data_IF_736341984485
#
_entry.id   IF_736341984485
#
_cell.length_a   1.000
_cell.length_b   1.000
_cell.length_c   1.000
_cell.angle_alpha   90.00
_cell.angle_beta   90.00
_cell.angle_gamma   90.00
#
_symmetry.space_group_name_H-M   'P 1'
#
loop_
_entity.id
_entity.type
_entity.pdbx_description
1 polymer ?
#
# COMPACT_ATOMS: atom_id res chain seq x y z
N UNK A 1 24.77 -29.23 -21.59
CA UNK A 1 23.88 -28.57 -21.09
C UNK A 1 23.20 -26.83 -21.32
N UNK A 2 22.48 -26.79 -22.21
CA UNK A 2 21.84 -25.42 -22.22
C UNK A 2 21.24 -25.09 -20.93
N UNK A 3 22.30 -23.43 -20.30
CA UNK A 3 21.47 -23.13 -19.49
C UNK A 3 20.48 -22.31 -20.33
N UNK A 4 19.12 -23.04 -19.64
CA UNK A 4 18.02 -22.22 -19.78
C UNK A 4 18.55 -20.62 -19.33
N UNK A 5 18.59 -19.52 -19.73
CA UNK A 5 18.42 -17.97 -19.26
C UNK A 5 17.40 -17.81 -18.84
N UNK A 6 17.11 -17.06 -17.47
CA UNK A 6 15.81 -16.58 -16.84
C UNK A 6 15.34 -15.31 -18.18
N UNK A 7 14.60 -15.21 -18.10
CA UNK A 7 13.63 -13.39 -19.20
C UNK A 7 13.82 -12.89 -18.39
N UNK A 8 14.84 -11.37 -18.63
CA UNK A 8 15.00 -10.20 -18.08
C UNK A 8 14.07 -9.42 -18.01
N UNK A 9 13.57 -8.96 -19.20
CA UNK A 9 12.09 -8.77 -18.89
C UNK A 9 11.01 -8.88 -17.98
N UNK A 10 11.00 -9.98 -17.41
CA UNK A 10 10.14 -10.56 -16.16
C UNK A 10 10.83 -9.71 -14.95
N UNK A 11 12.09 -9.35 -14.65
CA UNK A 11 12.42 -8.35 -13.37
C UNK A 11 11.89 -6.93 -13.63
N UNK A 12 11.27 -6.50 -12.49
CA UNK A 12 10.63 -4.97 -12.11
C UNK A 12 12.24 -4.25 -11.31
N UNK A 13 12.08 -3.35 -11.69
CA UNK A 13 13.04 -2.74 -10.95
C UNK A 13 12.62 -0.77 -10.87
N UNK A 14 12.25 -0.77 -9.79
CA UNK A 14 11.93 1.00 -9.37
C UNK A 14 11.03 0.95 -8.38
N UNK A 15 10.64 2.16 -8.20
CA UNK A 15 9.68 2.22 -6.45
C UNK A 15 8.45 2.64 -7.57
N UNK A 16 7.75 2.39 -6.65
CA UNK A 16 6.30 2.58 -6.59
C UNK A 16 5.68 4.19 -6.16
N UNK A 17 4.88 4.39 -6.87
CA UNK A 17 4.01 6.06 -5.87
C UNK A 17 3.05 5.63 -5.12
N UNK A 18 2.83 5.94 -3.62
CA UNK A 18 1.70 5.56 -2.88
C UNK A 18 0.49 6.46 -2.70
N UNK A 19 -0.42 6.04 -3.18
CA UNK A 19 -1.43 6.91 -3.10
C UNK A 19 -2.74 6.67 -1.73
N UNK A 20 -3.18 7.65 -1.25
CA UNK A 20 -4.23 7.55 0.27
C UNK A 20 -5.46 7.48 -0.53
N UNK A 21 -6.38 7.20 -0.15
CA UNK A 21 -7.55 7.43 -0.71
C UNK A 21 -8.44 8.13 0.29
N UNK A 22 -8.77 9.17 0.41
CA UNK A 22 -9.24 10.17 1.53
C UNK A 22 -10.47 10.29 2.16
N UNK A 23 -11.46 9.58 1.59
CA UNK A 23 -13.31 9.38 1.54
C UNK A 23 -13.13 8.38 2.71
N UNK A 24 -11.72 7.31 2.84
CA UNK A 24 -12.14 5.80 4.17
C UNK A 24 -11.81 4.88 3.73
N UNK A 25 -12.40 4.00 3.61
CA UNK A 25 -12.09 2.34 2.96
C UNK A 25 -12.69 2.79 1.16
N UNK A 26 -11.94 2.04 0.50
CA UNK A 26 -11.67 1.77 -0.86
C UNK A 26 -13.03 1.07 -1.83
N UNK A 27 -13.59 1.09 -2.24
CA UNK A 27 -14.35 0.17 -3.36
C UNK A 27 -13.60 -0.19 -4.41
N UNK A 28 -14.36 -0.85 -5.32
CA UNK A 28 -14.05 -1.02 -6.90
C UNK A 28 -14.29 0.41 -7.78
N UNK A 29 -15.26 0.48 -6.97
CA UNK A 29 -16.31 1.83 -8.03
C UNK A 29 -15.62 2.96 -7.90
N UNK A 30 -14.62 3.34 -6.66
CA UNK A 30 -14.20 4.08 -5.99
C UNK A 30 -12.70 4.77 -7.03
N UNK A 31 -12.63 3.16 -8.14
CA UNK A 31 -11.15 3.99 -8.48
C UNK A 31 -11.75 4.57 -9.82
N UNK A 32 -10.86 5.19 -9.92
CA UNK A 32 -10.40 6.03 -11.33
C UNK A 32 -10.38 5.26 -12.59
N UNK A 33 -11.53 5.30 -13.47
CA UNK A 33 -11.04 4.28 -14.91
C UNK A 33 -9.68 4.46 -15.77
N UNK A 34 -8.91 3.33 -15.85
CA UNK A 34 -8.17 3.48 -16.97
C UNK A 34 -8.07 4.32 -18.21
N UNK A 35 -7.06 5.26 -18.16
CA UNK A 35 -6.85 5.55 -19.08
C UNK A 35 -6.09 5.31 -20.22
N UNK A 36 -6.11 4.45 -21.27
CA UNK A 36 -5.25 3.90 -21.92
C UNK A 36 -3.75 4.75 -22.46
N UNK A 37 -3.98 6.02 -22.70
CA UNK A 37 -2.09 6.16 -23.10
C UNK A 37 -1.41 7.39 -21.78
N UNK A 38 -2.13 6.79 -20.33
CA UNK A 38 -2.20 7.84 -19.34
C UNK A 38 -1.51 7.18 -18.42
N UNK A 39 -0.52 7.43 -17.88
CA UNK A 39 -0.61 6.37 -16.24
C UNK A 39 -1.01 6.75 -15.14
N UNK A 40 -1.91 5.47 -14.68
CA UNK A 40 -2.66 5.45 -13.80
C UNK A 40 -2.11 5.99 -12.57
N UNK A 41 -0.47 6.96 -12.13
CA UNK A 41 -0.34 7.60 -11.28
C UNK A 41 -0.77 9.09 -11.41
N UNK A 42 -0.54 9.27 -13.14
CA UNK A 42 -1.12 10.70 -13.46
C UNK A 42 -2.70 10.58 -13.17
N UNK A 43 -3.21 9.84 -13.46
CA UNK A 43 -4.85 9.39 -13.37
C UNK A 43 -5.40 9.77 -11.75
N UNK A 44 -4.60 9.50 -11.03
CA UNK A 44 -4.63 8.98 -9.51
C UNK A 44 -4.74 10.63 -8.33
N UNK A 45 -3.07 11.16 -9.35
CA UNK A 45 -2.68 12.59 -9.44
C UNK A 45 -3.84 13.70 -9.71
N UNK A 46 -4.48 13.71 -10.69
CA UNK A 46 -5.92 14.46 -10.92
C UNK A 46 -7.00 14.34 -10.15
N UNK A 47 -6.93 13.06 -8.86
CA UNK A 47 -8.59 12.78 -8.79
C UNK A 47 -8.77 13.33 -7.13
N UNK A 48 -9.61 14.33 -6.91
CA UNK A 48 -9.37 15.17 -5.67
C UNK A 48 -9.41 13.82 -4.15
N UNK A 49 -10.25 12.51 -4.92
CA UNK A 49 -10.59 11.82 -3.69
C UNK A 49 -9.38 11.34 -3.12
N UNK A 50 -7.84 11.23 -3.96
CA UNK A 50 -6.85 10.66 -3.88
C UNK A 50 -5.53 11.54 -3.82
N UNK A 51 -4.69 11.57 -2.69
CA UNK A 51 -3.90 11.99 -2.11
C UNK A 51 -2.40 11.11 -1.93
N UNK A 52 -0.99 11.89 -2.53
CA UNK A 52 -0.17 11.33 -3.02
C UNK A 52 0.52 11.42 -1.76
N UNK A 53 1.36 10.45 -1.00
CA UNK A 53 1.87 10.66 -0.27
C UNK A 53 3.21 11.36 -0.13
N UNK A 54 3.53 11.39 -1.58
CA UNK A 54 5.18 12.05 -1.76
C UNK A 54 5.98 10.87 -1.98
N UNK A 55 7.50 11.46 -1.62
CA UNK A 55 8.78 10.58 -1.64
C UNK A 55 8.56 9.05 -0.60
N UNK A 56 9.10 7.75 -1.05
CA UNK A 56 8.99 7.05 0.17
C UNK A 56 10.50 6.34 0.14
N UNK A 57 10.48 5.77 1.34
CA UNK A 57 11.97 5.55 1.24
C UNK A 57 12.17 3.99 1.41
N UNK A 58 13.27 3.16 1.48
CA UNK A 58 13.30 1.67 1.36
C UNK A 58 12.18 0.93 0.22
N UNK A 59 11.25 1.62 -0.08
CA UNK A 59 10.89 0.73 -1.25
C UNK A 59 8.92 -0.01 -0.34
N UNK A 60 8.28 -0.16 -1.88
CA UNK A 60 7.06 -0.66 -0.82
C UNK A 60 7.19 -2.67 -0.76
N UNK A 61 6.63 -2.69 0.86
CA UNK A 61 6.98 -4.55 0.72
C UNK A 61 5.62 -4.76 1.00
N UNK A 62 5.24 -5.90 -0.38
CA UNK A 62 3.96 -6.62 0.87
C UNK A 62 4.37 -7.59 1.10
N UNK A 63 4.22 -8.10 2.20
CA UNK A 63 3.81 -9.68 3.10
C UNK A 63 2.44 -10.13 3.39
N UNK A 64 2.94 -11.51 2.61
CA UNK A 64 1.46 -12.24 2.55
C UNK A 64 2.11 -13.36 3.47
N UNK A 65 1.53 -13.35 4.62
CA UNK A 65 1.50 -14.37 5.77
C UNK A 65 0.46 -15.36 5.67
N UNK A 66 0.03 -16.19 4.96
CA UNK A 66 -0.80 -17.76 5.24
C UNK A 66 -0.36 -18.21 6.32
N UNK A 67 -1.87 -18.70 7.13
CA UNK A 67 -1.80 -19.79 8.57
C UNK A 67 -2.22 -20.59 8.31
N UNK A 68 -2.03 -21.96 8.63
CA UNK A 68 -2.32 -23.43 7.90
C UNK A 68 -2.44 -24.15 9.34
N UNK A 69 -3.73 -24.64 9.68
CA UNK A 69 -4.16 -25.85 10.68
C UNK A 69 -3.15 -27.10 10.06
N UNK A 70 -3.33 -27.87 10.68
CA UNK A 70 -2.50 -29.28 11.02
C UNK A 70 -3.62 -29.78 11.31
N UNK A 71 -3.96 -31.42 10.08
CA UNK A 71 -4.58 -32.50 10.92
C UNK A 71 -3.96 -33.36 11.55
N UNK A 72 -3.61 -33.83 12.06
CA UNK A 72 -3.07 -35.48 12.79
C UNK A 72 -3.90 -36.45 13.21
N UNK A 73 -3.25 -37.71 12.73
CA UNK A 73 -4.27 -38.91 12.62
C UNK A 73 -3.43 -39.92 13.44
N UNK A 74 -3.80 -40.99 14.21
CA UNK A 74 -2.92 -41.98 14.74
C UNK A 74 -2.20 -42.80 13.89
N UNK A 75 -3.13 -43.43 12.83
CA UNK A 75 -2.51 -43.95 11.83
C UNK A 75 -1.04 -43.35 10.82
N UNK A 76 -1.06 -42.02 11.05
CA UNK A 76 0.28 -41.53 10.00
C UNK A 76 1.08 -40.64 11.42
N UNK A 77 2.53 -41.15 11.18
CA UNK A 77 3.63 -40.41 11.72
C UNK A 77 3.97 -39.17 11.47
N UNK A 78 3.23 -37.92 10.77
CA UNK A 78 3.26 -37.39 10.08
C UNK A 78 2.00 -36.15 9.89
N UNK A 79 1.90 -35.58 9.84
CA UNK A 79 0.14 -34.29 9.51
C UNK A 79 0.10 -35.08 8.26
N UNK A 80 -1.33 -35.40 8.49
CA UNK A 80 -2.45 -36.38 7.56
C UNK A 80 -2.80 -35.29 6.58
N UNK A 81 -3.08 -34.37 6.42
CA UNK A 81 -3.50 -32.92 6.05
C UNK A 81 -3.62 -31.72 6.77
N UNK A 82 -2.92 -30.14 6.08
CA UNK A 82 -3.38 -29.16 6.14
C UNK A 82 -3.91 -28.22 5.30
N UNK A 83 -4.32 -27.36 6.09
CA UNK A 83 -5.65 -26.71 5.41
C UNK A 83 -5.91 -25.17 6.04
N UNK A 84 -6.09 -24.10 5.06
CA UNK A 84 -6.12 -22.65 5.26
C UNK A 84 -6.24 -22.50 6.67
N UNK A 85 -5.99 -21.79 7.47
CA UNK A 85 -6.84 -21.08 8.66
C UNK A 85 -7.15 -19.96 8.25
N UNK A 86 -6.02 -18.52 7.94
CA UNK A 86 -6.00 -17.47 7.32
C UNK A 86 -5.20 -16.95 6.58
N UNK A 87 -5.20 -15.72 6.67
CA UNK A 87 -3.86 -14.77 5.80
C UNK A 87 -3.76 -13.41 6.85
N UNK A 88 -2.81 -13.17 6.24
CA UNK A 88 -2.43 -11.77 7.21
C UNK A 88 -1.58 -11.02 5.80
N UNK A 89 -1.66 -9.99 6.24
CA UNK A 89 -1.35 -9.11 4.26
C UNK A 89 -0.97 -8.26 4.90
N UNK A 90 0.21 -7.54 4.87
CA UNK A 90 1.22 -6.20 5.59
C UNK A 90 1.73 -5.46 4.63
N UNK A 91 1.34 -4.54 4.22
CA UNK A 91 2.12 -3.14 3.44
C UNK A 91 3.10 -2.37 4.33
N UNK A 92 4.26 -2.78 4.08
CA UNK A 92 5.68 -2.03 4.75
C UNK A 92 6.14 -0.66 4.13
N UNK A 93 6.21 0.24 4.14
CA UNK A 93 7.29 1.38 3.73
C UNK A 93 7.40 2.60 4.56
N UNK A 94 8.15 3.57 4.22
CA UNK A 94 8.38 4.69 4.96
C UNK A 94 8.17 5.91 4.00
N UNK A 95 7.67 6.76 4.51
CA UNK A 95 7.64 8.54 4.24
C UNK A 95 8.81 8.95 4.15
N UNK A 96 9.06 9.81 3.37
CA UNK A 96 10.58 10.60 3.48
C UNK A 96 9.86 11.97 3.86
N UNK A 97 8.75 12.27 3.41
CA UNK A 97 7.84 13.28 3.29
C UNK A 97 7.40 13.59 4.74
N UNK A 98 8.05 14.35 5.98
CA UNK A 98 7.27 14.27 7.37
C UNK A 98 6.15 15.33 7.33
N UNK A 99 5.13 15.78 6.41
CA UNK A 99 4.22 16.26 6.57
C UNK A 99 3.07 16.13 7.56
N UNK A 100 2.47 16.84 8.03
CA UNK A 100 1.52 16.34 9.36
C UNK A 100 0.15 15.55 8.51
N UNK A 101 -0.17 15.19 6.97
CA UNK A 101 -0.83 14.87 6.67
C UNK A 101 -0.43 13.43 6.73
N UNK A 102 0.73 13.22 6.46
CA UNK A 102 1.73 11.49 6.33
C UNK A 102 1.98 11.15 7.74
N UNK A 103 2.02 12.05 8.78
CA UNK A 103 2.36 11.50 9.72
C UNK A 103 0.42 11.41 10.68
N UNK A 104 -0.15 12.02 10.50
CA UNK A 104 -1.67 11.69 10.54
C UNK A 104 -1.88 10.20 9.93
N UNK A 105 -1.73 10.25 8.93
CA UNK A 105 -1.77 9.24 8.05
C UNK A 105 -1.39 7.60 8.92
N UNK A 106 0.23 7.90 9.08
CA UNK A 106 0.81 6.91 9.73
C UNK A 106 0.15 6.66 11.50
N UNK A 107 -0.08 7.61 12.04
CA UNK A 107 -0.49 6.82 13.18
C UNK A 107 -2.08 6.48 13.13
N UNK A 108 -3.08 6.52 11.96
CA UNK A 108 -4.17 6.30 12.20
C UNK A 108 -5.14 6.91 12.88
N UNK A 109 -4.50 8.19 12.44
CA UNK A 109 -5.34 9.85 13.14
C UNK A 109 -6.63 9.91 12.33
N UNK A 110 -7.60 10.61 12.96
CA UNK A 110 -8.84 11.30 12.31
C UNK A 110 -8.18 12.25 11.17
N UNK A 111 -9.30 12.57 10.26
CA UNK A 111 -9.21 13.63 10.06
C UNK A 111 -9.40 15.23 10.59
N UNK A 112 -10.41 15.57 11.72
CA UNK A 112 -10.52 16.15 12.39
C UNK A 112 -9.42 16.71 13.74
N UNK A 113 -8.58 15.81 13.61
CA UNK A 113 -7.19 16.10 14.45
C UNK A 113 -6.46 17.12 13.43
N UNK A 114 -6.74 17.23 12.70
CA UNK A 114 -5.90 18.23 11.24
C UNK A 114 -6.47 19.58 11.10
N UNK A 115 -6.19 20.28 11.97
CA UNK A 115 -7.00 21.11 12.22
C UNK A 115 -6.39 22.39 11.53
N UNK A 116 -6.62 23.83 11.19
CA UNK A 116 -5.99 25.22 10.55
C UNK A 116 -5.75 26.25 11.57
N UNK A 117 -5.39 26.60 12.32
CA UNK A 117 -5.42 27.01 13.03
C UNK A 117 -4.86 28.79 12.97
N UNK A 118 -5.28 29.91 12.54
CA UNK A 118 -4.38 31.14 12.32
C UNK A 118 -3.71 31.05 11.68
N UNK A 119 -4.00 29.88 10.34
CA UNK A 119 -3.34 29.68 9.20
C UNK A 119 -2.36 28.70 8.73
N UNK A 120 -1.95 28.38 10.08
CA UNK A 120 -0.87 27.09 10.46
C UNK A 120 -1.75 25.74 10.49
N UNK A 121 -1.42 24.79 10.07
CA UNK A 121 -1.97 23.06 9.98
C UNK A 121 -1.37 23.11 11.48
N UNK A 122 -2.27 22.29 12.21
CA UNK A 122 -2.27 21.93 13.14
C UNK A 122 -2.53 20.67 13.65
N UNK A 123 -1.93 19.68 13.77
CA UNK A 123 -2.42 18.13 14.52
C UNK A 123 -2.28 18.64 15.92
N UNK A 124 -4.14 17.79 16.70
CA UNK A 124 -4.12 17.73 17.78
C UNK A 124 -3.54 16.02 18.01
N UNK A 125 -3.32 15.68 19.37
CA UNK A 125 -3.02 14.39 19.85
C UNK A 125 -3.90 14.31 20.98
N UNK A 126 -4.49 13.42 20.08
CA UNK A 126 -5.63 12.88 21.39
C UNK A 126 -5.68 10.91 21.57
N UNK A 127 -6.31 11.30 22.79
CA UNK A 127 -5.92 9.65 23.44
C UNK A 127 -7.05 8.64 22.88
N UNK A 128 -8.28 9.28 22.17
CA UNK A 128 -9.08 8.86 21.90
C UNK A 128 -10.05 8.21 22.63
N UNK A 129 -11.30 7.56 22.27
CA UNK A 129 -12.14 6.97 23.40
C UNK A 129 -12.31 5.60 23.57
N UNK A 130 -12.57 4.82 24.62
CA UNK A 130 -11.88 3.43 24.54
C UNK A 130 -13.31 2.44 23.97
N UNK A 131 -13.21 1.79 22.96
CA UNK A 131 -13.75 1.20 21.99
C UNK A 131 -13.95 2.35 20.66
N UNK A 132 -13.66 3.31 20.73
CA UNK A 132 -13.03 3.78 19.25
C UNK A 132 -13.11 2.94 17.96
N UNK A 133 -13.92 3.42 17.34
CA UNK A 133 -13.22 2.16 15.91
C UNK A 133 -12.14 2.85 15.32
N UNK A 134 -10.99 2.23 15.15
CA UNK A 134 -9.83 2.88 13.86
C UNK A 134 -10.09 3.24 12.58
N UNK A 135 -9.21 4.40 12.25
CA UNK A 135 -9.41 5.01 11.28
C UNK A 135 -8.84 3.96 9.94
N UNK A 136 -9.87 3.75 9.51
CA UNK A 136 -9.20 2.81 7.85
C UNK A 136 -9.00 3.31 6.84
N UNK A 137 -7.83 3.38 5.54
CA UNK A 137 -7.62 4.08 4.69
C UNK A 137 -7.65 2.96 3.36
N UNK A 138 -7.43 3.14 2.25
CA UNK A 138 -7.79 2.58 1.22
C UNK A 138 -6.58 2.92 0.56
N UNK A 139 -5.63 2.13 0.12
CA UNK A 139 -4.11 2.33 -0.56
C UNK A 139 -4.47 2.22 -2.00
N UNK A 140 -3.40 2.88 -2.56
CA UNK A 140 -3.05 2.30 -4.38
C UNK A 140 -1.86 3.05 -4.25
N UNK A 141 -0.98 1.93 -4.67
CA UNK A 141 0.46 1.46 -5.28
C UNK A 141 0.54 1.90 -6.70
N UNK A 142 1.17 2.57 -7.31
CA UNK A 142 1.19 2.31 -8.46
C UNK A 142 2.73 2.56 -8.99
N UNK A 143 3.68 1.44 -9.64
CA UNK A 143 4.99 1.02 -9.93
C UNK A 143 4.94 0.49 -11.09
N UNK A 144 6.58 0.48 -11.78
CA UNK A 144 6.99 -0.04 -13.11
C UNK A 144 6.59 -2.10 -12.65
N UNK A 145 5.78 -2.23 -14.14
CA UNK A 145 5.39 -3.65 -14.53
C UNK A 145 6.36 -4.58 -15.14
N UNK A 146 6.46 -5.58 -14.96
CA UNK A 146 7.20 -6.56 -16.20
C UNK A 146 6.66 -5.48 -17.89
N UNK A 147 8.38 -5.60 -18.30
CA UNK A 147 8.61 -5.11 -19.36
C UNK A 147 10.00 -5.14 -19.90
N UNK A 148 10.10 -4.98 -20.89
CA UNK A 148 11.26 -4.85 -22.06
C UNK A 148 11.60 -3.01 -21.93
N UNK A 149 12.70 -3.00 -21.47
CA UNK A 149 13.34 -1.53 -21.52
C UNK A 149 13.46 -0.56 -22.69
N UNK A 150 13.26 -1.62 -23.80
CA UNK A 150 13.82 -1.46 -25.25
C UNK A 150 12.14 -1.10 -25.97
N UNK A 151 11.03 -1.47 -25.25
CA UNK A 151 9.73 -2.05 -25.45
C UNK A 151 9.02 -0.39 -25.86
N UNK A 152 8.72 -0.34 -27.02
CA UNK A 152 7.65 1.04 -26.52
C UNK A 152 6.93 1.42 -25.79
N UNK A 153 6.49 0.42 -25.22
CA UNK A 153 5.22 0.60 -24.52
C UNK A 153 5.70 0.11 -23.27
N UNK A 154 5.03 0.93 -22.36
CA UNK A 154 5.37 0.86 -21.21
C UNK A 154 4.86 0.20 -20.13
N UNK A 155 4.81 -1.09 -18.70
CA UNK A 155 4.01 -1.63 -18.27
C UNK A 155 4.28 -1.28 -16.82
N UNK A 156 2.78 -1.05 -16.37
CA UNK A 156 2.49 -0.20 -14.93
C UNK A 156 1.81 -1.32 -13.91
N UNK A 157 2.72 -1.64 -12.75
CA UNK A 157 1.38 -2.53 -11.43
C UNK A 157 1.52 -1.82 -10.62
N UNK A 158 -0.49 -2.15 -10.75
CA UNK A 158 -1.44 -0.98 -9.59
C UNK A 158 -1.62 -2.04 -8.70
N UNK A 159 -1.14 -1.62 -7.80
CA UNK A 159 -1.65 -2.33 -5.93
C UNK A 159 -2.49 -1.93 -5.67
N UNK A 160 -3.93 -1.95 -5.34
CA UNK A 160 -5.35 -1.43 -4.43
C UNK A 160 -4.95 -2.39 -3.32
N UNK A 161 -4.76 -1.83 -2.36
CA UNK A 161 -5.76 -2.19 -0.83
C UNK A 161 -7.17 -1.20 -0.49
N UNK A 162 -7.99 -2.60 -0.66
CA UNK A 162 -9.19 -1.89 0.15
C UNK A 162 -9.17 -1.06 1.23
N UNK A 163 -8.86 -1.85 2.28
CA UNK A 163 -8.60 -1.31 3.81
C UNK A 163 -7.54 -1.77 4.53
N UNK A 164 -6.73 -0.64 5.12
CA UNK A 164 -5.54 -0.55 5.39
C UNK A 164 -5.47 -0.08 6.85
N UNK A 165 -4.61 -0.67 7.86
CA UNK A 165 -4.99 0.26 9.62
C UNK A 165 -3.28 -0.06 9.86
N UNK A 166 -2.51 1.07 10.04
CA UNK A 166 -1.86 1.45 10.44
C UNK A 166 -1.79 0.59 12.20
N UNK A 167 -0.83 -0.44 11.96
CA UNK A 167 -1.18 -1.37 13.32
C UNK A 167 0.41 -0.78 14.44
N UNK A 168 1.64 -0.53 13.61
CA UNK A 168 3.07 -0.51 14.03
C UNK A 168 3.06 1.11 14.96
N UNK A 169 4.22 1.42 15.83
CA UNK A 169 4.42 2.68 16.33
C UNK A 169 4.84 3.25 15.08
N UNK A 170 5.09 4.64 15.31
CA UNK A 170 5.37 5.60 14.23
C UNK A 170 6.44 6.25 15.46
N UNK A 171 7.66 6.37 15.06
CA UNK A 171 8.93 6.97 15.70
C UNK A 171 9.08 8.18 14.56
N UNK A 172 8.71 9.59 15.52
CA UNK A 172 9.48 10.96 14.77
C UNK A 172 10.73 11.28 15.44
N UNK A 173 11.99 11.16 14.58
CA UNK A 173 12.91 11.49 15.10
C UNK A 173 13.47 12.98 14.10
N UNK A 174 13.62 14.04 15.13
CA UNK A 174 14.55 15.08 14.43
C UNK A 174 16.19 14.81 14.92
N UNK A 175 17.07 14.78 13.94
CA UNK A 175 17.87 14.56 14.30
C UNK A 175 19.05 15.40 13.09
N UNK A 176 20.19 15.86 13.36
CA UNK A 176 20.97 17.12 12.47
C UNK A 176 21.16 16.29 11.08
N UNK A 177 21.31 15.07 10.85
CA UNK A 177 22.50 14.41 9.65
C UNK A 177 21.71 13.67 9.10
N UNK A 178 20.07 13.45 9.83
CA UNK A 178 19.01 12.55 8.87
C UNK A 178 18.00 13.28 8.47
N UNK A 179 17.67 12.68 7.73
CA UNK A 179 15.81 13.39 7.07
C UNK A 179 14.67 12.49 8.08
N UNK A 180 13.97 12.79 8.53
CA UNK A 180 12.98 13.09 9.55
C UNK A 180 11.95 11.72 8.65
N UNK A 181 11.91 10.89 8.67
CA UNK A 181 10.85 9.44 8.07
C UNK A 181 10.12 9.08 9.18
N UNK A 182 9.14 8.43 8.09
CA UNK A 182 7.84 7.79 9.19
C UNK A 182 8.17 6.15 8.86
N UNK A 183 8.45 5.41 9.68
CA UNK A 183 8.31 4.55 9.19
C UNK A 183 6.84 3.38 9.26
N UNK A 184 5.83 3.11 8.29
CA UNK A 184 5.02 3.09 8.45
C UNK A 184 4.54 1.07 8.26
N UNK A 185 3.70 0.28 9.09
CA UNK A 185 3.35 -0.89 8.46
C UNK A 185 1.51 -0.78 8.21
N UNK A 186 1.05 -1.30 7.48
CA UNK A 186 -0.53 -1.29 7.05
C UNK A 186 -0.57 -2.57 7.01
N UNK A 187 -1.48 -2.88 8.14
CA UNK A 187 -2.48 -4.38 8.21
C UNK A 187 -3.49 -4.17 7.30
N UNK A 188 -3.37 -4.89 6.07
CA UNK A 188 -4.60 -4.99 5.06
C UNK A 188 -6.03 -5.37 5.92
N UNK A 189 -7.07 -5.59 5.66
CA UNK A 189 -8.03 -5.73 6.49
C UNK A 189 -8.87 -6.37 4.85
N UNK A 190 -9.67 -7.54 5.37
CA UNK A 190 -10.77 -8.00 3.97
C UNK A 190 -11.82 -6.95 3.88
N UNK A 191 -12.35 -6.43 2.65
CA UNK A 191 -13.86 -6.15 2.97
C UNK A 191 -14.77 -7.22 2.65
N UNK A 192 -16.24 -6.89 2.17
CA UNK A 192 -17.05 -7.57 2.57
C UNK A 192 -17.19 -8.62 2.13
N UNK A 193 -16.46 -8.92 0.60
CA UNK A 193 -16.45 -10.07 -0.22
C UNK A 193 -15.14 -11.20 0.33
N UNK A 194 -14.38 -10.37 1.12
CA UNK A 194 -13.12 -11.01 2.12
C UNK A 194 -12.18 -11.13 1.13
N UNK A 195 -11.87 -9.63 0.29
CA UNK A 195 -10.95 -9.33 -0.60
C UNK A 195 -9.96 -8.22 0.13
N UNK A 196 -9.14 -8.43 0.08
CA UNK A 196 -7.82 -7.76 0.78
C UNK A 196 -7.50 -6.26 -0.36
N UNK A 197 -7.52 -6.59 -1.75
CA UNK A 197 -6.92 -5.89 -2.89
C UNK A 197 -7.16 -6.47 -3.66
N UNK A 198 -6.33 -6.08 -4.62
CA UNK A 198 -5.91 -6.39 -6.35
C UNK A 198 -4.68 -6.17 -6.68
N UNK A 199 -4.16 -6.75 -7.76
CA UNK A 199 -2.95 -6.70 -8.37
C UNK A 199 -3.13 -6.33 -9.61
N UNK A 200 -2.62 -5.25 -10.19
CA UNK A 200 -2.84 -5.32 -11.68
C UNK A 200 -1.62 -4.65 -12.69
N UNK A 201 -1.31 -5.49 -13.55
CA UNK A 201 -0.53 -5.49 -14.40
C UNK A 201 -1.49 -4.48 -16.16
N UNK A 202 -0.75 -3.22 -16.32
CA UNK A 202 -1.25 -2.94 -17.08
C UNK A 202 -0.33 -2.02 -18.16
N UNK A 203 -0.40 -2.00 -19.45
CA UNK A 203 0.02 -1.67 -20.42
C UNK A 203 -0.30 0.00 -20.74
N UNK A 204 0.68 0.38 -21.02
CA UNK A 204 0.88 1.94 -21.29
C UNK A 204 1.26 2.25 -22.70
N UNK A 205 0.12 2.26 -23.77
CA UNK A 205 1.13 2.31 -25.23
C UNK A 205 1.58 3.69 -25.07
N UNK A 206 2.75 2.88 -26.24
CA UNK A 206 3.73 4.35 -26.46
C UNK A 206 2.71 5.05 -27.03
N UNK A 207 2.65 7.25 -26.39
CA UNK A 207 2.15 7.77 -27.45
C UNK A 207 3.08 8.07 -29.08
N UNK A 208 2.23 7.79 -29.92
CA UNK A 208 2.35 8.34 -31.40
C UNK A 208 2.79 9.24 -31.50
#
# INVERSE_FOLDING_TARGET
MAYTRGNSSQIIVGAAALFTYEAGNLTEGDLPAYVADISYKETLSDDADFRNVGYTMNGLEIVFQPDFGEVQVDQVLDVAKLYKQGMQVNLNTAFAEATLENLLFAVAGKDEDLTTVAGNPTMNLSAGDIGECPVERGLVAVGPGTGDCAASDQIERVYVAYRALSIENVTVSAKRDEPTMFEVSFRLLPNDSASYGKIVDRTIPASS
#
